data_IF_819818278412
#
_entry.id   IF_819818278412
#
_cell.length_a   1.000
_cell.length_b   1.000
_cell.length_c   1.000
_cell.angle_alpha   90.00
_cell.angle_beta   90.00
_cell.angle_gamma   90.00
#
_symmetry.space_group_name_H-M   'P 1'
#
loop_
_entity.id
_entity.type
_entity.pdbx_description
1 polymer ?
#
# COMPACT_ATOMS: atom_id res chain seq x y z
N UNK A 1 7.39 -16.04 -20.35
CA UNK A 1 7.72 -15.72 -20.27
C UNK A 1 7.18 -15.44 -19.76
N UNK A 2 7.04 -14.84 -19.13
CA UNK A 2 7.11 -14.34 -18.85
C UNK A 2 6.97 -13.74 -18.71
N UNK A 3 7.08 -13.43 -18.04
CA UNK A 3 7.04 -12.96 -17.33
C UNK A 3 7.02 -12.60 -16.72
N UNK A 4 6.87 -12.14 -17.08
CA UNK A 4 7.22 -11.46 -15.82
C UNK A 4 6.97 -11.26 -15.02
N UNK A 5 8.34 -11.42 -14.39
CA UNK A 5 8.96 -11.47 -13.00
C UNK A 5 8.71 -10.04 -12.35
N UNK A 6 8.73 -8.64 -12.81
CA UNK A 6 8.49 -7.23 -12.25
C UNK A 6 6.79 -7.44 -11.74
N UNK A 7 6.09 -8.13 -12.56
CA UNK A 7 4.86 -8.42 -12.57
C UNK A 7 4.60 -8.76 -11.34
N UNK A 8 5.03 -9.97 -11.16
CA UNK A 8 4.72 -10.68 -9.77
C UNK A 8 5.18 -9.92 -8.25
N UNK A 9 6.57 -9.60 -8.69
CA UNK A 9 6.73 -8.09 -7.51
C UNK A 9 6.46 -7.06 -7.39
N UNK A 10 5.31 -6.96 -8.70
CA UNK A 10 4.75 -5.60 -8.31
C UNK A 10 3.02 -5.79 -7.63
N UNK A 11 2.94 -7.05 -8.40
CA UNK A 11 1.23 -7.58 -7.36
C UNK A 11 1.50 -7.96 -5.69
N UNK A 12 2.50 -8.31 -5.58
CA UNK A 12 2.89 -8.81 -4.26
C UNK A 12 3.17 -7.65 -3.41
N UNK A 13 3.69 -6.88 -4.18
CA UNK A 13 3.19 -5.58 -3.26
C UNK A 13 2.38 -4.62 -2.97
N UNK A 14 1.75 -4.74 -3.83
CA UNK A 14 0.65 -4.01 -3.82
C UNK A 14 -0.63 -4.82 -2.91
N UNK A 15 -0.51 -6.83 -2.95
CA UNK A 15 -1.31 -7.15 -2.29
C UNK A 15 -0.58 -6.59 -0.35
N UNK A 16 0.46 -6.43 -0.55
CA UNK A 16 0.85 -6.96 0.80
C UNK A 16 0.29 -5.45 1.43
N UNK A 17 0.19 -4.12 0.86
CA UNK A 17 -0.23 -3.15 1.29
C UNK A 17 -1.31 -3.11 1.44
N UNK A 18 -2.39 -3.90 0.47
CA UNK A 18 -3.83 -3.86 1.11
C UNK A 18 -3.85 -4.59 2.57
N UNK A 19 -2.99 -5.70 2.33
CA UNK A 19 -3.45 -6.29 3.43
C UNK A 19 -2.37 -5.60 5.14
N UNK A 20 -1.64 -4.67 4.71
CA UNK A 20 -1.28 -3.92 5.47
C UNK A 20 -2.36 -2.62 5.87
N UNK A 21 -3.17 -2.04 5.40
CA UNK A 21 -4.20 -1.17 5.09
C UNK A 21 -5.45 -1.82 5.95
N UNK A 22 -5.68 -3.05 5.72
CA UNK A 22 -6.77 -3.51 6.22
C UNK A 22 -6.40 -3.93 7.88
N UNK A 23 -5.45 -4.51 7.96
CA UNK A 23 -4.53 -4.53 9.52
C UNK A 23 -4.45 -3.45 10.33
N UNK A 24 -4.05 -2.32 9.67
CA UNK A 24 -3.85 -1.17 10.44
C UNK A 24 -5.02 -0.46 10.77
N UNK A 25 -6.21 -0.66 9.93
CA UNK A 25 -7.28 0.24 10.01
C UNK A 25 -8.71 -0.70 10.11
N UNK A 26 -7.70 -1.49 10.62
CA UNK A 26 -8.85 -2.74 11.63
C UNK A 26 -10.21 -2.84 10.44
N UNK A 27 -10.00 -3.11 9.21
CA UNK A 27 -11.23 -3.12 8.10
C UNK A 27 -11.67 -5.18 8.71
N UNK A 28 -12.66 -4.97 8.92
CA UNK A 28 -13.11 -6.55 8.95
C UNK A 28 -13.63 -6.94 7.86
N UNK A 29 -13.77 -8.43 7.10
CA UNK A 29 -15.00 -8.63 6.38
C UNK A 29 -14.84 -8.49 5.33
N UNK A 30 -13.26 -8.02 4.81
CA UNK A 30 -12.97 -7.74 3.21
C UNK A 30 -11.34 -8.04 3.21
N UNK A 31 -11.50 -8.95 2.24
CA UNK A 31 -10.13 -9.31 1.40
C UNK A 31 -9.16 -8.98 0.81
N UNK A 32 -8.07 -8.70 0.78
CA UNK A 32 -7.01 -7.99 0.02
C UNK A 32 -7.62 -8.29 -1.32
N UNK A 33 -7.93 -9.56 -2.14
CA UNK A 33 -8.87 -9.81 -3.09
C UNK A 33 -9.63 -9.22 -3.85
N UNK A 34 -9.91 -8.43 -2.67
CA UNK A 34 -11.55 -7.69 -3.32
C UNK A 34 -11.38 -5.85 -3.21
N UNK A 35 -10.17 -5.80 -3.08
CA UNK A 35 -9.70 -4.79 -3.61
C UNK A 35 -8.76 -4.36 -4.84
N UNK A 36 -9.14 -3.51 -5.43
CA UNK A 36 -8.90 -3.38 -6.79
C UNK A 36 -7.42 -2.54 -6.59
N UNK A 37 -6.90 -2.48 -7.63
CA UNK A 37 -5.52 -1.59 -7.62
C UNK A 37 -5.76 -0.34 -7.96
N UNK A 38 -6.67 -0.23 -8.69
CA UNK A 38 -7.03 1.13 -9.08
C UNK A 38 -7.80 2.25 -8.00
N UNK A 39 -8.77 1.70 -7.48
CA UNK A 39 -9.52 1.99 -6.39
C UNK A 39 -8.64 2.75 -5.25
N UNK A 40 -9.39 4.59 -4.95
CA UNK A 40 -8.84 4.80 -3.89
C UNK A 40 -8.73 4.34 -2.56
N UNK A 41 -7.48 4.51 -2.18
CA UNK A 41 -7.21 3.99 -0.60
C UNK A 41 -8.30 5.21 0.57
N UNK A 42 -8.38 6.20 0.27
CA UNK A 42 -8.71 6.72 0.89
C UNK A 42 -10.10 7.57 0.63
N UNK A 43 -11.11 7.25 0.86
CA UNK A 43 -11.98 8.31 0.39
C UNK A 43 -13.28 7.56 -0.73
N UNK A 44 -12.81 6.65 -1.29
CA UNK A 44 -13.27 6.20 -2.65
C UNK A 44 -14.73 5.67 -2.65
N UNK A 45 -15.43 5.14 -3.47
CA UNK A 45 -16.52 4.40 -4.23
C UNK A 45 -16.59 2.99 -4.03
N UNK A 46 -14.82 2.66 -3.54
CA UNK A 46 -14.72 1.38 -2.82
C UNK A 46 -15.14 0.79 -2.52
N UNK A 47 -14.75 -0.88 -1.79
CA UNK A 47 -14.70 -1.97 -0.42
C UNK A 47 -14.49 -0.63 0.28
N UNK A 48 -13.25 -0.04 0.60
CA UNK A 48 -12.96 0.67 1.76
C UNK A 48 -13.38 2.04 1.99
N UNK A 49 -13.97 2.17 3.01
CA UNK A 49 -14.44 3.39 3.59
C UNK A 49 -13.57 4.20 4.74
N UNK A 50 -12.51 4.33 4.05
CA UNK A 50 -11.17 4.93 5.30
C UNK A 50 -11.20 6.36 5.03
N UNK A 51 -10.98 7.13 6.42
CA UNK A 51 -11.30 8.14 6.19
C UNK A 51 -9.80 9.40 6.54
N UNK A 52 -9.48 10.44 7.09
CA UNK A 52 -8.02 10.93 7.25
C UNK A 52 -7.38 10.67 8.51
N UNK A 53 -8.81 9.89 9.54
CA UNK A 53 -8.06 9.50 10.40
C UNK A 53 -7.40 7.95 10.02
N UNK A 54 -8.12 7.23 9.42
CA UNK A 54 -7.20 6.12 8.53
C UNK A 54 -5.92 6.55 7.91
N UNK A 55 -5.82 7.52 7.10
CA UNK A 55 -4.85 8.02 6.38
C UNK A 55 -3.24 8.28 7.50
N UNK A 56 -3.59 8.64 8.82
CA UNK A 56 -2.83 9.12 9.50
C UNK A 56 -1.93 7.78 10.03
N UNK A 57 -3.17 6.59 10.40
CA UNK A 57 -2.49 5.35 10.40
C UNK A 57 -1.44 4.88 9.73
N UNK A 58 -2.34 4.71 8.46
CA UNK A 58 -1.97 4.07 7.13
C UNK A 58 -0.23 4.75 7.20
N UNK A 59 0.16 6.18 7.10
CA UNK A 59 1.21 6.81 6.67
C UNK A 59 2.32 6.56 7.92
N UNK A 60 1.73 6.18 9.10
CA UNK A 60 2.84 5.85 9.95
C UNK A 60 3.25 4.19 10.04
N UNK A 61 2.28 3.68 9.81
CA UNK A 61 2.74 2.29 9.23
C UNK A 61 3.48 1.84 8.16
N UNK A 62 3.54 3.14 7.28
CA UNK A 62 4.55 3.14 6.11
C UNK A 62 5.38 3.58 6.44
N UNK A 63 5.72 4.61 7.20
CA UNK A 63 6.98 4.90 7.94
C UNK A 63 8.00 4.24 8.95
N UNK A 64 7.02 3.33 9.53
CA UNK A 64 7.50 2.69 10.32
C UNK A 64 8.10 1.18 9.81
N UNK A 65 7.40 0.78 8.42
CA UNK A 65 7.48 -0.49 7.77
C UNK A 65 8.64 -0.28 6.79
N UNK A 66 8.77 0.49 6.39
CA UNK A 66 9.62 0.77 4.88
C UNK A 66 10.79 1.88 5.93
N UNK A 67 10.75 2.35 6.97
CA UNK A 67 11.93 3.35 6.98
C UNK A 67 11.84 4.69 6.43
N UNK A 68 10.37 5.26 5.72
CA UNK A 68 10.79 6.24 5.09
C UNK A 68 9.97 7.44 5.79
N UNK A 69 10.08 8.69 4.71
CA UNK A 69 9.60 9.48 5.59
C UNK A 69 8.92 10.68 4.53
N UNK A 70 7.66 10.71 4.61
CA UNK A 70 6.50 11.96 3.92
C UNK A 70 7.03 12.93 4.52
N UNK A 71 7.21 14.25 3.88
CA UNK A 71 7.90 15.19 4.13
C UNK A 71 7.02 16.40 3.52
N UNK A 72 5.66 16.32 3.31
CA UNK A 72 4.67 17.00 2.83
C UNK A 72 3.37 16.38 2.92
N UNK A 73 2.44 17.00 2.97
CA UNK A 73 1.16 16.80 3.01
C UNK A 73 0.74 16.04 1.83
N UNK A 74 1.77 17.21 0.41
CA UNK A 74 1.27 16.84 -0.24
C UNK A 74 1.49 15.40 -0.91
N UNK A 75 3.06 15.02 -0.69
CA UNK A 75 3.89 13.21 -0.89
C UNK A 75 2.72 12.51 -0.34
N UNK A 76 2.43 12.60 0.86
CA UNK A 76 1.13 10.94 0.86
C UNK A 76 -0.24 11.33 0.93
N UNK A 77 -0.67 13.04 0.72
CA UNK A 77 -1.84 12.56 -0.35
C UNK A 77 -1.80 11.71 -1.56
N UNK A 78 -0.32 11.71 -2.04
CA UNK A 78 -0.67 11.24 -3.58
C UNK A 78 -0.50 9.89 -3.58
N UNK A 79 0.10 9.12 -2.71
CA UNK A 79 -0.22 7.54 -2.50
C UNK A 79 -1.79 7.12 -1.94
N UNK A 80 -2.43 7.79 -1.63
CA UNK A 80 -3.85 7.69 -1.32
C UNK A 80 -4.50 7.18 -2.83
N UNK A 81 -4.21 8.00 -3.51
CA UNK A 81 -4.79 7.85 -5.41
C UNK A 81 -5.45 6.68 -5.37
N UNK A 82 -4.48 5.82 -5.66
CA UNK A 82 -4.60 4.04 -5.16
C UNK A 82 -3.57 3.20 -4.92
N UNK A 83 -3.87 2.15 -4.79
CA UNK A 83 -2.85 1.07 -4.12
C UNK A 83 -1.59 0.83 -5.50
N UNK A 84 -2.07 1.39 -6.34
CA UNK A 84 -0.72 1.01 -7.59
C UNK A 84 -0.08 2.46 -7.46
N UNK A 85 -0.29 3.54 -7.37
CA UNK A 85 0.17 5.00 -6.98
C UNK A 85 1.19 4.49 -5.41
N UNK A 86 0.55 3.82 -4.88
CA UNK A 86 1.31 3.23 -3.29
C UNK A 86 2.57 2.60 -3.13
N UNK A 87 2.20 1.69 -4.12
CA UNK A 87 2.81 0.69 -4.25
C UNK A 87 4.29 1.35 -5.21
N UNK A 88 3.81 1.89 -6.06
CA UNK A 88 4.95 2.89 -7.08
C UNK A 88 5.97 3.74 -5.93
N UNK A 89 5.29 4.28 -5.38
CA UNK A 89 5.72 5.16 -4.38
C UNK A 89 6.73 4.22 -3.37
N UNK A 90 6.32 3.42 -2.86
CA UNK A 90 6.87 2.80 -2.03
C UNK A 90 8.30 1.78 -2.83
N UNK A 91 7.90 1.44 -3.55
CA UNK A 91 9.04 0.58 -4.90
C UNK A 91 10.48 1.99 -5.46
N UNK A 92 9.71 3.06 -5.35
CA UNK A 92 10.94 3.44 -5.91
C UNK A 92 11.67 4.60 -4.75
N UNK A 93 11.40 5.02 -3.32
CA UNK A 93 11.36 5.99 -2.21
C UNK A 93 11.85 4.69 -1.06
N UNK A 94 11.37 3.56 -0.76
CA UNK A 94 11.45 2.46 0.31
C UNK A 94 12.63 1.92 -0.08
N UNK A 95 13.83 1.81 1.03
CA UNK A 95 15.18 0.99 1.10
C UNK A 95 15.08 0.02 0.45
N UNK A 96 15.80 -0.90 -0.78
CA UNK A 96 15.42 -2.12 -1.30
C UNK A 96 15.31 -3.05 -0.46
N UNK A 97 15.86 -3.41 0.38
CA UNK A 97 16.16 -4.44 1.67
C UNK A 97 14.91 -4.40 2.30
N UNK A 98 14.31 -3.39 2.91
CA UNK A 98 12.75 -3.17 3.47
C UNK A 98 12.09 -3.88 2.44
N UNK A 99 11.96 -3.05 0.78
CA UNK A 99 10.82 -3.77 0.44
C UNK A 99 10.10 -5.28 -0.27
N UNK A 100 11.66 -5.91 -0.49
CA UNK A 100 12.34 -6.95 -0.78
C UNK A 100 11.89 -7.58 0.65
N UNK A 101 11.90 -7.33 1.71
CA UNK A 101 11.88 -8.33 2.82
C UNK A 101 10.13 -8.42 3.13
N UNK A 102 9.84 -7.25 2.53
CA UNK A 102 7.84 -7.05 2.94
C UNK A 102 6.96 -8.02 1.56
N UNK A 103 7.69 -7.65 0.47
CA UNK A 103 7.46 -8.39 -0.51
C UNK A 103 6.89 -9.92 -0.24
N UNK A 104 8.79 -10.51 0.01
CA UNK A 104 9.13 -12.15 0.22
C UNK A 104 7.70 -12.16 1.86
N UNK A 105 7.38 -11.67 2.46
CA UNK A 105 6.33 -12.01 3.95
C UNK A 105 5.32 -12.06 3.47
N UNK A 106 4.85 -11.03 1.86
CA UNK A 106 3.57 -11.78 1.42
C UNK A 106 2.96 -12.09 0.44
N UNK A 107 3.66 -12.53 -0.41
CA UNK A 107 4.01 -13.22 -1.77
C UNK A 107 3.08 -14.71 -0.92
#
# INVERSE_FOLDING_TARGET
MTSDSPSDYSQALRSGLKQLVLRECNVGGVDADQITDDEPVIGGNGVLQLDSLDAVEIVAALERTFGIKFESAGASRKIFESFAVMADYIAANGPRERVETFVAANR
#
